data_IF_175499907035
#
_entry.id   IF_175499907035
#
_cell.length_a   1.000
_cell.length_b   1.000
_cell.length_c   1.000
_cell.angle_alpha   90.00
_cell.angle_beta   90.00
_cell.angle_gamma   90.00
#
_symmetry.space_group_name_H-M   'P 1'
#
loop_
_entity.id
_entity.type
_entity.pdbx_description
1 polymer ?
#
# COMPACT_ATOMS: atom_id res chain seq x y z
N UNK A 1 -14.12 18.40 -0.74
CA UNK A 1 -13.51 17.44 0.13
C UNK A 1 -14.11 16.06 -0.52
N UNK A 2 -13.91 15.60 -1.28
CA UNK A 2 -14.11 13.89 -1.41
C UNK A 2 -14.21 13.30 -0.37
N UNK A 3 -15.31 12.37 -0.25
CA UNK A 3 -15.06 11.36 1.28
C UNK A 3 -14.37 10.38 1.00
N UNK A 4 -13.48 9.70 1.43
CA UNK A 4 -12.51 8.44 0.99
C UNK A 4 -13.19 7.07 1.68
N UNK A 5 -13.67 6.76 0.21
CA UNK A 5 -14.36 5.43 0.02
C UNK A 5 -13.79 4.11 -0.44
N UNK A 6 -13.35 3.44 0.38
CA UNK A 6 -12.35 2.48 0.33
C UNK A 6 -13.08 1.13 0.41
N UNK A 7 -13.47 0.44 -0.11
CA UNK A 7 -14.28 -1.43 0.57
C UNK A 7 -12.65 -2.56 0.49
N UNK A 8 -12.45 -2.62 1.41
CA UNK A 8 -10.99 -3.52 1.71
C UNK A 8 -11.53 -4.96 0.86
N UNK A 9 -10.46 -4.70 -0.02
CA UNK A 9 -10.68 -6.45 -0.83
C UNK A 9 -10.60 -8.06 -0.08
N UNK A 10 -11.48 -8.55 -0.01
CA UNK A 10 -11.90 -10.18 0.92
C UNK A 10 -11.44 -9.67 2.11
N UNK A 11 -12.61 -9.19 3.19
CA UNK A 11 -12.29 -8.22 4.25
C UNK A 11 -12.27 -10.28 5.36
N UNK A 12 -13.23 -11.47 4.90
CA UNK A 12 -13.63 -12.09 5.75
C UNK A 12 -12.22 -13.08 5.41
N UNK A 13 -11.97 -13.28 4.01
CA UNK A 13 -11.07 -14.13 4.05
C UNK A 13 -9.81 -13.65 4.96
N UNK A 14 -9.12 -12.50 5.12
CA UNK A 14 -8.04 -11.74 5.59
C UNK A 14 -8.28 -12.05 6.92
N UNK A 15 -9.21 -11.82 7.69
CA UNK A 15 -9.80 -12.04 9.22
C UNK A 15 -9.59 -13.58 9.23
N UNK A 16 -10.05 -14.42 8.84
CA UNK A 16 -10.01 -15.80 9.09
C UNK A 16 -9.00 -16.41 9.09
N UNK A 17 -7.45 -15.90 7.81
CA UNK A 17 -6.17 -16.34 7.73
C UNK A 17 -4.94 -15.61 8.71
N UNK A 18 -5.96 -14.18 9.17
CA UNK A 18 -5.09 -13.55 10.14
C UNK A 18 -5.35 -14.35 11.73
N UNK A 19 -6.51 -14.77 11.69
CA UNK A 19 -6.64 -15.18 12.85
C UNK A 19 -6.74 -14.64 14.43
N UNK A 20 -7.52 -13.47 14.01
CA UNK A 20 -7.63 -12.02 15.46
C UNK A 20 -7.70 -12.92 16.43
N UNK A 21 -7.12 -12.43 17.62
CA UNK A 21 -7.41 -12.72 18.97
C UNK A 21 -6.96 -12.10 19.47
N UNK A 22 -8.15 -12.18 20.93
CA UNK A 22 -8.14 -11.02 22.29
C UNK A 22 -6.45 -10.44 22.33
N UNK A 23 -6.04 -8.90 22.20
CA UNK A 23 -4.81 -8.49 23.06
C UNK A 23 -3.99 -8.86 21.69
N UNK A 24 -4.51 -9.61 20.91
CA UNK A 24 -3.49 -9.48 19.78
C UNK A 24 -2.93 -8.13 19.22
N UNK A 25 -2.19 -8.16 18.55
CA UNK A 25 -0.95 -6.83 17.81
C UNK A 25 -0.65 -7.41 16.23
N UNK A 26 -1.20 -6.42 15.51
CA UNK A 26 -1.54 -6.80 13.88
C UNK A 26 -0.76 -5.61 13.42
N UNK A 27 -0.12 -5.76 11.68
CA UNK A 27 0.23 -4.40 11.63
C UNK A 27 -0.76 -4.87 10.03
N UNK A 28 -1.09 -3.53 9.82
CA UNK A 28 -1.12 -2.93 8.34
C UNK A 28 -0.80 -2.65 7.80
N UNK A 29 0.21 -2.98 6.53
CA UNK A 29 1.33 -2.74 6.21
C UNK A 29 0.64 -1.32 4.88
N UNK A 30 -0.82 -1.74 4.58
CA UNK A 30 -1.08 -1.10 2.89
C UNK A 30 -1.92 -0.54 3.74
N UNK A 31 -2.37 0.85 4.62
CA UNK A 31 -3.13 0.96 5.81
C UNK A 31 -4.24 1.64 4.78
N UNK A 32 -4.27 2.15 3.34
CA UNK A 32 -5.05 2.81 3.00
C UNK A 32 -5.83 3.69 3.47
N UNK A 33 -7.44 3.56 3.43
CA UNK A 33 -8.64 4.21 4.36
C UNK A 33 -8.78 3.09 5.90
N UNK A 34 -7.99 2.36 6.30
CA UNK A 34 -8.39 1.27 7.83
C UNK A 34 -9.15 0.49 7.43
N UNK A 35 -9.97 0.37 6.48
CA UNK A 35 -11.09 -0.99 5.80
C UNK A 35 -10.35 -2.01 6.90
N UNK A 36 -9.25 -2.99 6.56
CA UNK A 36 -8.47 -4.18 7.01
C UNK A 36 -8.28 -3.74 8.54
N UNK A 37 -7.82 -3.15 9.10
CA UNK A 37 -7.21 -2.31 10.33
C UNK A 37 -8.43 -2.09 11.34
N UNK A 38 -9.94 -1.81 11.00
CA UNK A 38 -11.26 -1.79 11.37
C UNK A 38 -11.60 -2.81 11.54
N UNK A 39 -11.62 -4.03 10.77
CA UNK A 39 -12.48 -5.29 11.19
C UNK A 39 -11.28 -5.64 12.01
N UNK A 40 -9.52 -5.49 12.23
CA UNK A 40 -9.33 -6.35 12.70
C UNK A 40 -9.12 -5.58 14.35
N UNK A 41 -9.14 -4.54 14.14
CA UNK A 41 -9.60 -3.83 15.98
C UNK A 41 -11.24 -3.83 16.27
N UNK A 42 -12.46 -4.40 15.64
CA UNK A 42 -13.41 -5.02 16.10
C UNK A 42 -13.84 -6.04 16.13
N UNK A 43 -12.74 -7.40 15.82
CA UNK A 43 -12.62 -9.35 15.89
C UNK A 43 -13.25 -9.03 16.83
N UNK A 44 -12.02 -8.38 17.60
CA UNK A 44 -11.74 -8.38 19.36
C UNK A 44 -10.98 -8.23 20.02
N UNK A 45 -11.60 -7.91 20.95
CA UNK A 45 -11.54 -7.06 22.11
C UNK A 45 -9.70 -7.00 22.52
N UNK A 46 -9.50 -5.57 23.51
CA UNK A 46 -7.65 -5.57 23.42
C UNK A 46 -6.97 -5.60 22.12
N UNK A 47 -7.47 -5.98 21.04
CA UNK A 47 -6.47 -6.10 20.23
C UNK A 47 -6.19 -4.73 19.22
N UNK A 48 -4.78 -4.79 18.59
CA UNK A 48 -3.84 -3.36 18.01
C UNK A 48 -3.80 -3.36 17.64
N UNK A 49 -3.98 -2.73 16.78
CA UNK A 49 -3.00 -2.12 15.21
C UNK A 49 -2.08 -1.35 14.65
N UNK A 50 -0.66 -1.31 14.32
CA UNK A 50 -0.12 -0.82 13.23
C UNK A 50 -0.39 -0.37 12.26
N UNK A 51 -0.78 0.56 12.08
CA UNK A 51 -1.42 1.25 10.28
C UNK A 51 -0.25 1.80 9.77
N UNK A 52 0.01 0.98 8.94
CA UNK A 52 1.50 1.84 7.76
C UNK A 52 0.81 2.38 6.48
N UNK A 53 0.95 3.37 5.61
CA UNK A 53 1.05 4.35 4.57
C UNK A 53 2.05 5.12 4.43
N UNK A 54 2.58 5.09 3.06
CA UNK A 54 3.36 6.44 2.73
C UNK A 54 2.61 7.39 2.27
N UNK A 55 0.95 7.49 1.67
CA UNK A 55 0.55 8.39 1.80
C UNK A 55 -0.46 9.10 2.60
N UNK A 56 0.03 10.21 2.64
CA UNK A 56 -0.57 10.83 4.02
C UNK A 56 -2.07 11.35 4.08
N UNK A 57 -2.97 11.22 2.65
CA UNK A 57 -4.37 11.24 2.38
C UNK A 57 -5.10 9.61 2.93
N UNK A 58 -4.62 8.87 2.62
CA UNK A 58 -4.49 7.98 3.11
C UNK A 58 -4.45 7.59 4.88
N UNK A 59 -3.67 7.85 5.46
CA UNK A 59 -3.43 8.46 7.05
C UNK A 59 -3.97 9.11 7.86
N UNK A 60 -4.19 10.20 6.91
CA UNK A 60 -5.68 11.30 7.49
C UNK A 60 -6.98 10.57 7.56
N UNK A 61 -7.27 9.95 6.45
CA UNK A 61 -8.55 9.19 5.93
C UNK A 61 -8.89 7.80 7.21
N UNK A 62 -7.81 7.47 7.10
CA UNK A 62 -7.64 6.26 8.26
C UNK A 62 -7.85 6.58 10.18
N UNK A 63 -7.35 7.35 10.43
CA UNK A 63 -7.03 8.45 11.76
C UNK A 63 -8.81 8.52 11.80
N UNK A 64 -9.44 9.60 11.27
CA UNK A 64 -10.82 9.58 11.22
C UNK A 64 -11.54 8.11 11.24
N UNK A 65 -11.37 7.10 10.47
CA UNK A 65 -12.71 6.23 10.61
C UNK A 65 -12.20 5.16 11.97
N UNK A 66 -11.07 5.32 12.23
CA UNK A 66 -10.27 4.79 13.68
C UNK A 66 -10.18 4.88 14.56
N UNK A 67 -10.86 6.40 14.82
CA UNK A 67 -10.58 7.01 15.89
C UNK A 67 -12.05 6.45 17.43
N UNK A 68 -12.85 6.01 16.80
CA UNK A 68 -13.05 5.42 18.09
C UNK A 68 -13.03 3.65 18.56
N UNK A 69 -11.74 3.83 17.91
CA UNK A 69 -10.63 2.83 18.61
C UNK A 69 -9.89 3.35 19.58
N UNK A 70 -9.49 4.55 19.48
CA UNK A 70 -8.38 5.14 20.69
C UNK A 70 -7.29 4.53 20.61
N UNK A 71 -6.82 4.67 21.59
CA UNK A 71 -5.28 3.73 22.31
C UNK A 71 -4.91 2.62 21.72
N UNK A 72 -5.76 1.65 20.94
CA UNK A 72 -5.56 0.61 20.45
C UNK A 72 -5.01 0.88 18.82
N UNK A 73 -4.92 2.07 18.48
CA UNK A 73 -4.18 2.59 17.26
C UNK A 73 -2.93 2.94 16.78
N UNK A 74 -1.99 2.72 16.06
CA UNK A 74 -0.58 3.61 15.95
C UNK A 74 -0.33 3.26 14.34
N UNK A 75 -0.98 4.91 14.05
CA UNK A 75 -0.75 5.32 12.85
C UNK A 75 0.85 5.20 12.67
N UNK A 76 1.73 4.97 11.40
CA UNK A 76 3.10 5.71 11.16
C UNK A 76 2.95 5.65 9.52
N UNK A 77 3.59 7.24 8.97
CA UNK A 77 3.92 7.22 7.65
C UNK A 77 4.96 6.39 7.52
N UNK A 78 5.23 6.06 6.67
CA UNK A 78 6.25 5.20 6.15
C UNK A 78 6.02 4.18 4.87
N UNK A 79 7.24 3.20 4.36
CA UNK A 79 6.64 2.80 3.37
C UNK A 79 6.42 1.11 4.31
N UNK A 80 5.98 0.09 3.93
CA UNK A 80 5.51 -1.28 4.22
C UNK A 80 6.99 -1.71 4.69
N UNK A 81 8.23 -1.56 3.83
CA UNK A 81 9.36 -2.44 3.85
C UNK A 81 10.00 -1.84 5.47
N UNK A 82 9.72 -0.87 5.76
CA UNK A 82 10.29 -0.32 7.19
C UNK A 82 9.01 -0.77 8.66
N UNK A 83 8.42 -1.59 8.32
CA UNK A 83 7.61 -2.12 9.12
C UNK A 83 7.93 -2.36 10.95
N UNK A 84 9.27 -3.55 10.83
CA UNK A 84 9.88 -3.52 11.76
C UNK A 84 10.57 -2.22 12.39
N UNK A 85 11.20 -1.29 11.77
CA UNK A 85 11.39 -0.24 12.55
C UNK A 85 9.96 0.64 13.49
N UNK A 86 9.14 0.94 12.38
CA UNK A 86 7.89 1.41 13.18
C UNK A 86 7.35 0.51 14.05
N UNK A 87 7.16 -0.74 14.24
CA UNK A 87 6.98 -1.81 15.19
C UNK A 87 8.09 -1.28 16.62
N UNK A 88 9.14 -0.95 16.36
CA UNK A 88 10.01 -0.95 17.30
C UNK A 88 9.92 0.60 17.95
N UNK A 89 9.65 1.17 17.04
CA UNK A 89 9.08 2.78 17.77
C UNK A 89 8.18 3.07 19.19
N UNK A 90 7.15 1.73 19.07
CA UNK A 90 6.14 1.82 19.57
C UNK A 90 6.34 0.65 20.58
N UNK A 91 7.45 -0.05 20.88
CA UNK A 91 7.94 -0.90 21.60
C UNK A 91 7.59 -2.53 21.13
N UNK A 92 7.11 -2.16 19.95
CA UNK A 92 7.14 -3.77 19.67
C UNK A 92 7.67 -4.45 19.09
N UNK A 93 7.99 -5.94 19.62
CA UNK A 93 9.08 -6.76 19.64
C UNK A 93 8.64 -7.68 18.10
N UNK A 94 7.52 -7.78 18.29
CA UNK A 94 6.80 -9.35 17.95
C UNK A 94 5.48 -9.15 17.63
N UNK A 95 5.02 -9.26 16.47
CA UNK A 95 3.47 -9.25 16.19
C UNK A 95 2.65 -10.60 15.78
N UNK A 96 1.13 -10.79 15.97
CA UNK A 96 0.54 -11.88 15.76
C UNK A 96 0.08 -11.79 14.06
N UNK A 97 -0.16 -10.70 13.44
CA UNK A 97 -0.33 -11.20 11.98
C UNK A 97 -0.06 -9.72 11.12
N UNK A 98 0.30 -10.19 10.25
CA UNK A 98 0.69 -8.58 8.95
C UNK A 98 -0.26 -8.98 8.13
N UNK A 99 -0.99 -8.08 7.63
CA UNK A 99 -1.87 -7.72 5.89
C UNK A 99 -1.17 -6.54 5.07
N UNK A 100 -0.80 -7.01 4.38
CA UNK A 100 -0.37 -6.09 3.17
C UNK A 100 -1.52 -6.60 1.73
N UNK A 101 -2.50 -5.42 1.64
CA UNK A 101 -3.38 -4.97 0.53
C UNK A 101 -2.31 -4.23 -0.47
N UNK A 102 -1.77 -5.02 -1.44
CA UNK A 102 -0.73 -4.59 -2.63
C UNK A 102 -1.78 -3.88 -3.75
N UNK A 103 -1.35 -2.57 -3.98
CA UNK A 103 -2.19 -1.59 -4.91
C UNK A 103 -2.16 -0.48 -5.05
N UNK A 104 -3.22 0.25 -5.47
CA UNK A 104 -3.25 1.49 -5.62
C UNK A 104 -4.90 1.37 -4.83
N UNK A 105 -4.89 2.83 -4.07
CA UNK A 105 -6.32 3.11 -3.42
C UNK A 105 -7.72 3.42 -4.76
N UNK A 106 -8.50 3.34 -4.20
CA UNK A 106 -9.51 4.16 -5.38
C UNK A 106 -9.41 5.44 -5.09
N UNK A 107 -8.95 6.42 -3.93
CA UNK A 107 -8.87 7.99 -3.67
C UNK A 107 -7.42 8.49 -4.99
N UNK A 108 -6.86 7.16 -4.89
CA UNK A 108 -5.64 7.65 -5.81
C UNK A 108 -6.06 7.80 -7.24
N UNK A 109 -7.39 6.98 -7.57
CA UNK A 109 -7.79 6.79 -9.22
C UNK A 109 -8.59 7.95 -9.43
N UNK A 110 -9.52 8.13 -8.55
CA UNK A 110 -10.41 8.64 -8.43
C UNK A 110 -10.42 10.36 -8.48
N UNK A 111 -9.03 10.99 -7.41
CA UNK A 111 -8.67 11.86 -7.48
C UNK A 111 -7.75 12.63 -8.54
N UNK A 112 -7.80 13.30 -9.30
CA UNK A 112 -7.19 13.44 -10.79
C UNK A 112 -6.40 13.98 -10.39
N UNK A 113 -5.62 15.06 -9.34
CA UNK A 113 -4.62 15.70 -9.11
C UNK A 113 -3.44 14.66 -8.35
N UNK A 114 -3.97 13.53 -8.53
CA UNK A 114 -2.89 11.90 -8.12
C UNK A 114 -2.74 11.53 -9.39
N UNK A 115 -2.88 11.74 -10.42
CA UNK A 115 -2.41 11.12 -11.83
C UNK A 115 -1.96 9.64 -12.06
N UNK A 116 -3.31 9.19 -11.31
CA UNK A 116 -2.97 7.72 -11.65
C UNK A 116 -4.02 6.78 -12.52
N UNK A 117 -4.96 7.67 -13.12
CA UNK A 117 -5.51 7.66 -13.92
C UNK A 117 -5.86 8.18 -15.61
N UNK A 118 -6.39 7.73 -16.21
CA UNK A 118 -6.34 8.35 -17.91
C UNK A 118 -7.38 8.74 -17.91
N UNK A 119 -8.46 8.27 -17.44
CA UNK A 119 -9.72 9.12 -17.41
C UNK A 119 -10.09 9.96 -17.38
N UNK A 120 -9.54 11.08 -16.71
CA UNK A 120 -9.78 12.15 -15.99
C UNK A 120 -8.42 12.92 -16.40
N UNK A 121 -8.24 14.08 -16.77
CA UNK A 121 -7.09 15.02 -17.27
C UNK A 121 -6.07 15.29 -15.44
N UNK A 122 -5.16 15.67 -15.52
CA UNK A 122 -4.34 15.58 -14.21
C UNK A 122 -2.89 15.46 -14.83
N UNK A 123 -1.76 15.97 -13.33
CA UNK A 123 -0.40 16.30 -13.66
C UNK A 123 -0.40 15.04 -14.08
N UNK A 124 0.71 14.35 -14.41
CA UNK A 124 1.18 12.80 -14.58
C UNK A 124 2.65 12.91 -13.28
N UNK A 125 1.76 12.80 -12.40
CA UNK A 125 2.78 12.49 -10.93
C UNK A 125 2.58 10.78 -10.15
N UNK A 126 1.90 9.86 -10.13
CA UNK A 126 1.80 9.08 -9.82
C UNK A 126 2.37 8.72 -8.54
N UNK A 127 2.85 9.80 -7.53
CA UNK A 127 3.51 9.56 -6.58
C UNK A 127 2.44 9.11 -5.20
N UNK A 128 2.84 8.05 -4.83
CA UNK A 128 1.38 7.43 -3.50
C UNK A 128 2.34 8.61 -2.06
N UNK A 129 3.52 8.86 -2.59
CA UNK A 129 4.24 9.42 -1.66
C UNK A 129 4.45 10.82 -1.92
N UNK A 130 3.85 12.06 -1.93
CA UNK A 130 4.11 13.30 -2.71
C UNK A 130 5.65 14.01 -2.41
N UNK A 131 6.04 13.36 -0.80
CA UNK A 131 7.45 13.93 -0.72
C UNK A 131 8.32 13.90 -1.48
N UNK A 132 8.48 12.56 -1.88
CA UNK A 132 9.59 11.93 -3.31
C UNK A 132 9.44 13.22 -4.25
N UNK A 133 10.96 13.03 -4.79
CA UNK A 133 10.95 14.19 -5.58
C UNK A 133 10.42 13.75 -7.36
N UNK A 134 10.81 12.24 -7.51
CA UNK A 134 10.53 12.37 -9.07
C UNK A 134 8.90 11.83 -9.19
N UNK A 135 8.41 12.72 -9.54
CA UNK A 135 6.91 12.38 -10.41
C UNK A 135 7.37 11.51 -11.72
N UNK A 136 6.13 10.86 -11.90
CA UNK A 136 6.34 9.98 -13.43
C UNK A 136 6.29 10.80 -14.72
N UNK A 137 6.17 12.41 -14.47
CA UNK A 137 6.58 13.27 -15.96
C UNK A 137 8.06 13.53 -15.79
N UNK A 138 8.65 13.53 -14.43
CA UNK A 138 10.12 13.94 -14.53
C UNK A 138 10.83 12.25 -14.81
N UNK A 139 10.30 11.16 -14.35
CA UNK A 139 10.83 10.36 -15.10
C UNK A 139 11.16 9.70 -16.31
N UNK A 140 9.89 10.14 -17.14
CA UNK A 140 9.05 10.32 -18.99
C UNK A 140 10.10 11.01 -19.49
N UNK A 141 10.57 12.15 -19.08
CA UNK A 141 11.10 13.65 -20.08
C UNK A 141 12.95 13.83 -19.38
N UNK A 142 13.49 12.56 -18.58
CA UNK A 142 14.79 12.48 -17.77
C UNK A 142 15.48 11.06 -17.96
N UNK A 143 14.48 9.99 -18.12
CA UNK A 143 14.85 8.64 -18.41
C UNK A 143 15.38 8.30 -19.96
N UNK A 144 16.49 7.85 -19.95
CA UNK A 144 16.75 7.06 -21.44
C UNK A 144 15.88 6.16 -21.94
N UNK A 145 16.29 5.83 -23.34
CA UNK A 145 15.04 5.45 -24.01
C UNK A 145 15.61 3.77 -23.46
N UNK A 146 16.27 3.19 -22.94
CA UNK A 146 16.98 2.19 -22.37
C UNK A 146 16.34 1.94 -21.09
N UNK A 147 16.29 2.75 -20.15
CA UNK A 147 15.16 2.62 -19.25
C UNK A 147 13.82 2.60 -18.78
N UNK A 148 13.40 3.43 -19.96
CA UNK A 148 11.76 2.81 -20.30
C UNK A 148 11.34 1.52 -20.86
N UNK A 149 12.39 1.01 -21.63
CA UNK A 149 12.23 0.05 -22.39
C UNK A 149 12.12 -0.91 -21.15
N UNK A 150 13.27 -1.12 -20.06
CA UNK A 150 13.28 -1.92 -19.03
C UNK A 150 11.90 -1.67 -18.06
N UNK A 151 11.70 -0.37 -18.07
CA UNK A 151 10.33 -0.40 -16.98
C UNK A 151 9.00 -0.79 -17.66
N UNK A 152 8.85 -0.81 -18.99
CA UNK A 152 7.42 -1.24 -19.64
C UNK A 152 7.51 -2.64 -20.22
N UNK A 153 8.52 -3.22 -20.13
CA UNK A 153 8.83 -4.32 -20.39
C UNK A 153 8.76 -5.23 -19.05
N UNK A 154 7.73 -5.77 -18.73
CA UNK A 154 7.54 -7.02 -17.71
C UNK A 154 8.50 -8.13 -18.64
N UNK A 155 9.48 -8.26 -17.93
CA UNK A 155 10.24 -9.15 -18.44
C UNK A 155 10.31 -10.71 -17.73
N UNK A 156 9.12 -10.87 -18.47
CA UNK A 156 8.28 -12.60 -18.72
C UNK A 156 8.60 -13.15 -20.44
N UNK A 157 8.91 -12.33 -21.43
CA UNK A 157 8.76 -12.63 -22.52
C UNK A 157 10.50 -12.86 -23.23
N UNK A 158 11.42 -11.61 -22.92
CA UNK A 158 12.38 -11.46 -22.99
C UNK A 158 13.30 -12.83 -22.68
N UNK A 159 13.02 -13.28 -21.24
CA UNK A 159 14.17 -14.21 -21.20
C UNK A 159 13.42 -15.76 -22.03
N UNK A 160 12.20 -16.15 -22.20
CA UNK A 160 11.82 -17.32 -23.05
C UNK A 160 12.49 -16.80 -24.42
N UNK A 161 12.41 -15.86 -25.26
CA UNK A 161 12.74 -16.11 -26.27
C UNK A 161 14.26 -16.23 -26.39
N UNK A 162 14.71 -15.19 -25.34
CA UNK A 162 16.73 -15.63 -25.27
C UNK A 162 17.22 -16.92 -24.88
N UNK A 163 16.02 -17.96 -24.02
CA UNK A 163 16.41 -19.68 -23.73
C UNK A 163 15.19 -20.24 -25.41
N UNK A 164 14.85 -19.85 -26.38
CA UNK A 164 14.67 -20.19 -27.39
C UNK A 164 16.03 -20.31 -28.44
N UNK A 165 16.37 -19.21 -28.47
CA UNK A 165 17.46 -19.10 -29.12
C UNK A 165 18.68 -19.34 -28.91
N UNK A 166 18.74 -20.17 -27.55
CA UNK A 166 20.01 -21.37 -27.21
C UNK A 166 19.94 -22.32 -27.79
N UNK A 167 17.95 -22.69 -27.42
CA UNK A 167 17.74 -24.46 -27.80
C UNK A 167 17.76 -24.37 -29.32
N UNK A 168 17.49 -23.65 -30.20
CA UNK A 168 17.53 -23.62 -31.57
C UNK A 168 18.88 -23.52 -32.29
N UNK A 169 19.99 -23.56 -31.41
CA UNK A 169 21.20 -23.29 -32.42
C UNK A 169 21.73 -24.93 -32.27
N UNK A 170 21.41 -25.43 -33.50
CA UNK A 170 22.18 -26.52 -34.61
C UNK A 170 22.55 -25.58 -35.68
#
# INVERSE_FOLDING_TARGET
>A
MGVYRHDSVMPADVLTWLAVRTGGRYIDGTLGGGGHAERILAAAAETEVLGIDRDDEALAAAGQRLEPFGGRVHLRRGNYSEMAARAAEIGWREVDGIVLDLGISSHQIDEPGRGFSHRADGPLDMRMDRRQPVTAATLLNTATEGELARLFVIRRLLDVLSDAKHHAGV
#
